data_IF_455979951645
#
_entry.id   IF_455979951645
#
_cell.length_a   1.000
_cell.length_b   1.000
_cell.length_c   1.000
_cell.angle_alpha   90.00
_cell.angle_beta   90.00
_cell.angle_gamma   90.00
#
_symmetry.space_group_name_H-M   'P 1'
#
loop_
_entity.id
_entity.type
_entity.pdbx_description
1 polymer ?
#
# COMPACT_ATOMS: atom_id res chain seq x y z
N UNK A 1 20.52 25.09 -5.14
CA UNK A 1 20.50 23.56 -4.66
C UNK A 1 21.12 23.79 -2.82
N UNK A 2 20.00 23.98 -2.26
CA UNK A 2 19.83 23.84 -0.59
C UNK A 2 20.51 22.47 -0.40
N UNK A 3 21.90 22.58 0.21
CA UNK A 3 22.18 20.82 0.65
C UNK A 3 21.92 20.09 1.77
N UNK A 4 20.77 21.21 2.40
CA UNK A 4 20.25 21.03 4.05
C UNK A 4 18.79 20.68 4.06
N UNK A 5 18.03 20.79 2.68
CA UNK A 5 16.66 20.55 2.47
C UNK A 5 16.39 19.49 2.68
N UNK A 6 15.82 18.99 3.28
CA UNK A 6 14.84 17.85 4.09
C UNK A 6 14.22 17.25 2.64
N UNK A 7 14.50 16.40 2.35
CA UNK A 7 13.28 16.00 1.52
C UNK A 7 12.47 15.40 1.51
N UNK A 8 11.08 16.08 0.76
CA UNK A 8 9.76 15.89 1.32
C UNK A 8 9.31 14.59 0.48
N UNK A 9 9.87 14.18 -0.35
CA UNK A 9 9.05 12.40 -0.82
C UNK A 9 8.66 11.72 0.52
N UNK A 10 9.26 11.25 1.55
CA UNK A 10 9.09 10.42 2.94
C UNK A 10 7.84 10.74 3.06
N UNK A 11 7.28 12.22 3.40
CA UNK A 11 6.12 12.60 3.69
C UNK A 11 4.97 12.23 3.03
N UNK A 12 5.17 12.51 1.52
CA UNK A 12 4.39 12.33 0.29
C UNK A 12 3.98 10.45 0.29
N UNK A 13 5.06 10.14 0.68
CA UNK A 13 4.55 8.33 0.12
C UNK A 13 4.85 7.68 1.76
N UNK A 14 4.17 8.32 3.12
CA UNK A 14 3.42 7.67 4.35
C UNK A 14 2.45 8.59 4.05
N UNK A 15 2.01 9.95 3.68
CA UNK A 15 0.51 9.85 3.42
C UNK A 15 -0.35 9.36 2.29
N UNK A 16 0.42 8.63 1.30
CA UNK A 16 0.13 7.72 0.33
C UNK A 16 0.01 6.50 0.98
N UNK A 17 0.38 5.68 2.25
CA UNK A 17 0.71 4.75 2.87
C UNK A 17 -0.55 4.77 3.37
N UNK A 18 -0.75 5.83 4.60
CA UNK A 18 -2.08 5.90 5.26
C UNK A 18 -3.42 6.21 4.61
N UNK A 19 -3.51 6.91 3.31
CA UNK A 19 -4.54 6.53 2.39
C UNK A 19 -4.82 5.21 1.59
N UNK A 20 -4.22 4.39 1.35
CA UNK A 20 -3.90 2.71 1.04
C UNK A 20 -4.48 1.75 1.98
N UNK A 21 -4.21 2.25 3.36
CA UNK A 21 -4.52 1.77 4.54
C UNK A 21 -6.26 1.54 4.47
N UNK A 22 -6.77 2.16 4.26
CA UNK A 22 -8.09 2.37 3.94
C UNK A 22 -9.04 1.60 2.75
N UNK A 23 -7.72 1.70 1.64
CA UNK A 23 -8.68 1.19 0.59
C UNK A 23 -8.16 -0.47 1.09
N UNK A 24 -7.04 -0.83 1.78
CA UNK A 24 -7.39 -2.42 2.06
C UNK A 24 -7.95 -2.80 2.72
N UNK A 25 -8.58 -2.04 3.72
CA UNK A 25 -9.06 -2.51 5.18
C UNK A 25 -10.34 -2.36 4.65
N UNK A 26 -11.04 -1.67 4.18
CA UNK A 26 -12.25 -1.12 3.31
C UNK A 26 -12.87 -2.38 2.40
N UNK A 27 -11.55 -3.17 1.96
CA UNK A 27 -12.03 -4.63 0.99
C UNK A 27 -13.14 -5.63 2.00
N UNK A 28 -12.68 -5.55 3.11
CA UNK A 28 -13.39 -6.20 3.91
C UNK A 28 -15.42 -6.23 3.62
N UNK A 29 -15.47 -5.33 3.18
CA UNK A 29 -16.52 -5.17 2.32
C UNK A 29 -16.95 -5.78 1.35
N UNK A 30 -16.28 -6.75 0.62
CA UNK A 30 -17.06 -6.72 -0.59
C UNK A 30 -15.74 -8.42 -1.21
N UNK A 31 -14.78 -8.46 -0.26
CA UNK A 31 -13.98 -10.19 -0.35
C UNK A 31 -14.44 -10.72 0.82
N UNK A 32 -13.62 -12.21 0.80
CA UNK A 32 -13.72 -13.08 1.87
C UNK A 32 -12.90 -12.31 2.76
N UNK A 33 -13.00 -12.86 4.31
CA UNK A 33 -11.93 -12.21 5.57
C UNK A 33 -10.81 -12.49 5.43
N UNK A 34 -10.52 -14.23 5.20
CA UNK A 34 -9.44 -14.49 5.04
C UNK A 34 -8.40 -13.82 3.73
N UNK A 35 -8.69 -13.45 2.39
CA UNK A 35 -8.46 -12.66 1.71
C UNK A 35 -8.03 -11.21 2.53
N UNK A 36 -8.94 -10.17 2.90
CA UNK A 36 -8.87 -9.29 3.99
C UNK A 36 -7.55 -9.29 4.62
N UNK A 37 -7.03 -10.75 5.57
CA UNK A 37 -6.44 -10.58 6.31
C UNK A 37 -4.93 -10.74 5.63
N UNK A 38 -4.77 -11.33 4.03
CA UNK A 38 -3.86 -11.68 3.15
C UNK A 38 -3.10 -10.20 2.55
N UNK A 39 -4.35 -9.16 2.39
CA UNK A 39 -3.92 -8.00 1.85
C UNK A 39 -3.60 -6.81 3.00
N UNK A 40 -4.40 -6.99 4.27
CA UNK A 40 -3.74 -6.14 5.51
C UNK A 40 -2.36 -7.06 5.64
N UNK A 41 -1.80 -8.16 5.72
CA UNK A 41 -0.57 -8.76 5.83
C UNK A 41 0.46 -7.70 4.75
N UNK A 42 0.02 -8.29 3.70
CA UNK A 42 0.92 -7.57 2.32
C UNK A 42 1.23 -5.79 2.44
N UNK A 43 -0.03 -4.89 2.59
CA UNK A 43 0.07 -3.75 2.93
C UNK A 43 1.36 -3.42 4.25
N UNK A 44 0.82 -4.27 5.51
CA UNK A 44 1.90 -4.02 6.38
C UNK A 44 3.64 -4.21 6.14
N UNK A 45 3.95 -5.50 5.19
CA UNK A 45 5.13 -5.33 4.34
C UNK A 45 5.29 -4.43 3.96
N UNK A 46 4.75 -3.50 3.04
CA UNK A 46 4.98 -2.22 2.26
C UNK A 46 5.12 -1.45 2.86
N UNK A 47 4.46 -1.13 4.17
CA UNK A 47 4.22 -0.65 5.30
C UNK A 47 5.67 -0.33 6.31
N UNK A 48 6.49 -1.20 5.86
CA UNK A 48 7.59 -1.77 6.91
C UNK A 48 8.23 -1.48 5.77
N UNK A 49 8.49 -1.60 4.39
CA UNK A 49 9.27 -1.40 3.51
C UNK A 49 9.47 0.27 3.32
N UNK A 50 8.49 1.41 3.49
CA UNK A 50 8.10 2.35 3.10
C UNK A 50 8.70 2.92 4.61
N UNK A 51 8.93 2.41 6.04
CA UNK A 51 9.32 2.90 7.38
C UNK A 51 11.18 2.52 6.92
N UNK A 52 11.35 1.53 6.47
CA UNK A 52 12.64 1.20 6.23
C UNK A 52 13.52 2.20 5.38
N UNK A 53 13.10 2.43 4.30
CA UNK A 53 13.70 3.27 3.53
C UNK A 53 13.31 5.06 3.46
N UNK A 54 12.41 5.47 4.70
CA UNK A 54 12.47 6.55 4.75
C UNK A 54 13.72 7.24 4.96
N UNK A 55 14.47 7.08 5.71
CA UNK A 55 16.13 7.71 5.28
C UNK A 55 16.98 7.55 4.13
N UNK A 56 17.50 6.20 4.15
CA UNK A 56 18.52 5.91 3.08
C UNK A 56 17.92 5.96 1.60
N UNK A 57 16.31 5.90 1.15
CA UNK A 57 15.67 5.89 -0.41
C UNK A 57 14.83 7.07 -0.17
N UNK A 58 14.77 8.39 0.22
CA UNK A 58 13.23 8.50 0.40
C UNK A 58 12.53 9.01 -0.87
N UNK A 59 12.92 8.66 -2.39
CA UNK A 59 12.17 8.89 -3.23
C UNK A 59 11.54 7.32 -3.66
N UNK A 60 11.92 6.24 -3.05
CA UNK A 60 11.41 5.32 -3.19
C UNK A 60 9.79 5.08 -2.51
N UNK A 61 10.36 5.50 -1.30
CA UNK A 61 9.41 5.86 -0.26
C UNK A 61 7.38 6.67 -1.15
N UNK A 62 7.63 7.07 -1.46
CA UNK A 62 7.01 7.76 -2.46
C UNK A 62 5.92 6.39 -3.40
N UNK A 63 6.90 6.03 -3.91
CA UNK A 63 6.42 4.74 -5.03
C UNK A 63 6.15 3.39 -4.49
N UNK A 64 5.78 3.39 -3.22
CA UNK A 64 5.39 2.12 -2.10
C UNK A 64 4.16 2.41 -2.52
N UNK A 65 3.12 3.48 -2.20
CA UNK A 65 1.97 3.38 -2.03
C UNK A 65 1.39 3.76 -3.51
N UNK A 66 2.20 4.01 -4.51
CA UNK A 66 1.44 3.26 -5.95
C UNK A 66 1.48 1.77 -5.92
N UNK A 67 2.40 1.34 -6.27
CA UNK A 67 2.40 -0.06 -6.18
C UNK A 67 1.87 -1.15 -4.96
N UNK A 68 1.67 -0.71 -4.32
CA UNK A 68 0.41 -1.12 -2.79
C UNK A 68 -0.82 -0.26 -3.91
N UNK A 69 -1.40 0.09 -4.49
CA UNK A 69 -2.56 0.45 -4.97
C UNK A 69 -2.46 -0.85 -6.12
N UNK A 70 -1.69 -0.22 -6.88
CA UNK A 70 -1.44 -1.54 -8.20
C UNK A 70 -1.85 -3.01 -7.63
N UNK A 71 -1.50 -3.38 -6.75
CA UNK A 71 -1.39 -5.10 -6.21
C UNK A 71 -2.87 -4.97 -5.50
N UNK A 72 -3.10 -4.36 -4.63
CA UNK A 72 -4.38 -3.85 -4.25
C UNK A 72 -5.51 -4.43 -5.89
N UNK A 73 -5.39 -4.10 -6.95
CA UNK A 73 -6.09 -3.57 -7.74
C UNK A 73 -6.65 -5.05 -8.11
N UNK A 74 -4.90 -5.19 -8.46
CA UNK A 74 -4.93 -7.08 -9.25
C UNK A 74 -5.48 -7.75 -8.40
N UNK A 75 -5.00 -7.82 -7.22
CA UNK A 75 -5.24 -9.06 -6.15
C UNK A 75 -7.07 -8.93 -6.68
N UNK A 76 -7.68 -8.21 -5.60
CA UNK A 76 -9.60 -7.82 -5.91
C UNK A 76 -9.85 -8.32 -6.88
N UNK A 77 -9.48 -7.83 -7.75
CA UNK A 77 -9.59 -7.88 -9.40
C UNK A 77 -9.62 -9.37 -10.24
N UNK A 78 -8.06 -9.98 -9.67
CA UNK A 78 -8.00 -11.47 -10.13
C UNK A 78 -8.60 -12.36 -9.08
N UNK A 79 -8.88 -11.89 -7.23
CA UNK A 79 -9.39 -13.08 -6.74
C UNK A 79 -10.94 -12.88 -6.94
N UNK A 80 -11.73 -11.98 -7.32
CA UNK A 80 -12.76 -11.78 -7.80
C UNK A 80 -13.05 -12.65 -8.87
N UNK A 81 -12.18 -12.95 -10.04
CA UNK A 81 -12.77 -13.26 -11.16
C UNK A 81 -12.29 -14.61 -11.06
N UNK A 82 -11.06 -14.99 -10.29
CA UNK A 82 -10.40 -16.63 -10.14
C UNK A 82 -11.77 -17.62 -9.13
N UNK A 83 -11.93 -16.55 -8.16
CA UNK A 83 -12.60 -17.34 -6.76
C UNK A 83 -14.32 -16.81 -6.99
N UNK A 84 -14.78 -16.17 -7.65
CA UNK A 84 -15.97 -15.93 -7.44
C UNK A 84 -16.87 -15.11 -6.58
N UNK A 85 -15.78 -14.26 -6.01
CA UNK A 85 -16.19 -13.60 -4.90
C UNK A 85 -17.43 -12.51 -5.40
N UNK A 86 -18.45 -12.79 -5.10
CA UNK A 86 -19.60 -11.68 -4.87
C UNK A 86 -19.95 -11.53 -3.59
N UNK A 87 -20.40 -10.41 -2.82
CA UNK A 87 -20.67 -9.85 -1.90
C UNK A 87 -22.08 -10.64 -1.79
#
# INVERSE_FOLDING_TARGET
MNRNATSPWPFVGMAGMAATFFLYAASGLVVPWWAVLLLMALWLVQFVAACRWWTPHPTRVAAVPVVATVLWFGLVTGGAAAFGWSS
#
